data_IF_501674314901
#
_entry.id   IF_501674314901
#
_cell.length_a   1.000
_cell.length_b   1.000
_cell.length_c   1.000
_cell.angle_alpha   90.00
_cell.angle_beta   90.00
_cell.angle_gamma   90.00
#
_symmetry.space_group_name_H-M   'P 1'
#
loop_
_entity.id
_entity.type
_entity.pdbx_description
1 polymer ?
#
# COMPACT_ATOMS: atom_id res chain seq x y z
N UNK A 1 48.21 64.59 31.32
CA UNK A 1 46.92 64.69 31.91
C UNK A 1 45.90 64.69 31.74
N UNK A 2 44.91 64.08 31.71
CA UNK A 2 44.69 62.44 31.85
C UNK A 2 44.09 62.02 30.44
N UNK A 3 43.69 60.78 30.28
CA UNK A 3 43.07 59.41 30.36
C UNK A 3 41.68 59.55 30.32
N UNK A 4 40.60 58.88 29.50
CA UNK A 4 39.80 57.97 29.48
C UNK A 4 39.60 57.71 27.95
N UNK A 5 38.97 56.91 27.70
CA UNK A 5 39.13 55.06 27.69
C UNK A 5 38.17 54.24 26.86
N UNK A 6 38.55 53.41 26.07
CA UNK A 6 38.02 52.74 25.14
C UNK A 6 36.68 51.91 25.17
N UNK A 7 35.80 52.45 24.65
CA UNK A 7 34.46 51.30 24.47
C UNK A 7 34.39 50.74 23.14
N UNK A 8 34.89 49.57 22.83
CA UNK A 8 34.48 48.65 22.04
C UNK A 8 32.77 47.70 22.68
N UNK A 9 32.47 47.66 22.53
CA UNK A 9 31.11 46.44 22.66
C UNK A 9 30.24 45.62 21.31
N UNK A 10 30.72 44.71 21.30
CA UNK A 10 29.69 43.74 20.25
C UNK A 10 28.54 44.01 20.42
N UNK A 11 27.47 43.74 19.25
CA UNK A 11 26.51 43.72 19.24
C UNK A 11 26.00 42.05 18.67
N UNK A 12 26.24 41.52 20.20
CA UNK A 12 25.67 39.64 19.67
C UNK A 12 24.37 39.60 19.08
N UNK A 13 24.18 39.30 17.72
CA UNK A 13 23.15 38.60 17.11
C UNK A 13 22.59 37.57 17.90
N UNK A 14 21.40 37.66 19.02
CA UNK A 14 20.43 36.36 19.30
C UNK A 14 19.24 36.68 18.13
N UNK A 15 19.15 36.15 16.76
CA UNK A 15 18.12 35.26 16.61
C UNK A 15 17.49 34.46 17.19
N UNK A 16 16.77 34.48 18.01
CA UNK A 16 15.94 32.90 18.22
C UNK A 16 15.42 32.19 17.37
N UNK A 17 15.93 30.84 16.90
CA UNK A 17 15.99 30.12 16.27
C UNK A 17 14.50 28.96 17.05
N UNK A 18 13.55 29.98 16.90
CA UNK A 18 12.09 29.30 17.35
C UNK A 18 11.89 27.77 16.31
N UNK A 19 12.70 26.81 16.68
CA UNK A 19 12.00 25.65 15.98
C UNK A 19 10.73 25.17 16.80
N UNK A 20 9.95 25.79 16.01
CA UNK A 20 8.45 24.94 16.07
C UNK A 20 9.07 23.37 15.65
N UNK A 21 8.79 23.00 16.60
CA UNK A 21 8.50 21.61 16.71
C UNK A 21 6.90 21.60 16.12
N UNK A 22 6.63 21.20 14.07
CA UNK A 22 5.53 20.97 13.99
C UNK A 22 5.44 19.29 14.16
N UNK A 23 4.88 19.23 15.51
CA UNK A 23 4.18 17.92 15.48
C UNK A 23 3.28 17.60 14.86
N UNK A 24 3.45 16.86 13.58
CA UNK A 24 3.00 16.08 12.39
C UNK A 24 1.65 15.53 13.22
N UNK A 25 0.38 16.41 13.08
CA UNK A 25 -0.67 15.52 13.59
C UNK A 25 -1.19 14.33 12.25
N UNK A 26 -0.27 14.12 12.18
CA UNK A 26 -0.25 13.24 10.49
C UNK A 26 -0.16 11.28 11.12
N UNK A 27 -0.67 11.22 12.54
CA UNK A 27 -0.11 10.20 13.16
C UNK A 27 -1.55 9.07 13.74
N UNK A 28 -2.86 9.86 13.87
CA UNK A 28 -3.33 9.56 14.56
C UNK A 28 -4.46 8.45 14.02
N UNK A 29 -4.77 8.06 12.79
CA UNK A 29 -5.73 7.82 12.21
C UNK A 29 -4.40 6.14 12.26
N UNK A 30 -4.41 5.28 12.65
CA UNK A 30 -3.89 3.50 12.39
C UNK A 30 -5.05 2.76 11.60
N UNK A 31 -4.47 2.91 10.12
CA UNK A 31 -5.88 2.32 8.94
C UNK A 31 -6.74 0.68 9.92
N UNK A 32 -7.46 1.13 10.02
CA UNK A 32 -8.58 0.04 10.81
C UNK A 32 -8.52 -1.01 9.52
N UNK A 33 -8.55 -2.45 9.97
CA UNK A 33 -8.39 -3.54 9.00
C UNK A 33 -9.65 -4.19 9.98
N UNK A 34 -10.81 -4.16 8.89
CA UNK A 34 -12.63 -4.30 8.86
C UNK A 34 -12.19 -5.68 8.35
N UNK A 35 -12.50 -6.62 9.41
CA UNK A 35 -12.49 -8.34 9.17
C UNK A 35 -14.04 -8.51 8.44
N UNK A 36 -13.97 -9.64 7.95
CA UNK A 36 -15.04 -10.62 7.03
C UNK A 36 -16.24 -10.73 8.11
N UNK A 37 -16.04 -10.62 9.12
CA UNK A 37 -17.49 -10.39 9.87
C UNK A 37 -18.07 -9.14 9.31
N UNK A 38 -17.33 -7.88 10.38
CA UNK A 38 -17.53 -6.75 10.49
C UNK A 38 -18.03 -5.81 9.27
N UNK A 39 -18.17 -6.56 8.18
CA UNK A 39 -18.65 -6.10 6.75
C UNK A 39 -19.49 -6.94 6.05
N UNK A 40 -19.85 -7.80 6.96
CA UNK A 40 -20.65 -8.81 6.17
C UNK A 40 -20.87 -9.58 4.93
N UNK A 41 -19.41 -10.11 5.25
CA UNK A 41 -19.59 -11.35 3.95
C UNK A 41 -19.82 -12.57 4.47
N UNK A 42 -20.50 -12.96 2.82
CA UNK A 42 -20.90 -14.37 2.70
C UNK A 42 -19.68 -15.29 3.16
N UNK A 43 -19.84 -16.74 3.60
CA UNK A 43 -18.99 -17.74 3.59
C UNK A 43 -18.36 -17.71 2.70
N UNK A 44 -17.10 -18.28 1.99
CA UNK A 44 -16.35 -19.00 1.06
C UNK A 44 -16.83 -20.24 0.52
N UNK A 45 -16.93 -20.80 -0.72
CA UNK A 45 -17.12 -22.12 -1.06
C UNK A 45 -16.10 -22.88 -0.97
N UNK A 46 -15.22 -22.10 -1.04
CA UNK A 46 -14.09 -22.98 -0.64
C UNK A 46 -12.97 -22.24 -0.40
N UNK A 47 -11.63 -22.50 0.23
CA UNK A 47 -10.74 -21.82 0.67
C UNK A 47 -9.14 -22.65 0.36
N UNK A 48 -7.78 -22.40 0.33
CA UNK A 48 -6.53 -22.77 -0.53
C UNK A 48 -5.98 -22.21 0.58
N UNK A 49 -5.16 -22.83 1.28
CA UNK A 49 -3.73 -21.95 2.24
C UNK A 49 -2.76 -22.05 1.42
N UNK A 50 -2.15 -21.13 1.68
CA UNK A 50 -0.75 -20.15 0.83
C UNK A 50 0.37 -20.73 2.05
N UNK A 51 1.51 -21.06 1.81
CA UNK A 51 2.80 -20.59 2.64
C UNK A 51 2.79 -19.45 2.48
N UNK A 52 3.68 -19.22 3.89
CA UNK A 52 3.84 -17.73 4.83
C UNK A 52 5.02 -17.24 4.24
N UNK A 53 5.71 -15.97 3.98
CA UNK A 53 6.56 -15.21 2.89
C UNK A 53 6.28 -15.23 1.66
N UNK A 54 5.31 -14.71 0.99
CA UNK A 54 5.26 -14.55 -0.14
C UNK A 54 6.26 -13.74 -0.86
N UNK A 55 6.54 -14.02 -1.71
CA UNK A 55 7.43 -13.12 -2.41
C UNK A 55 7.08 -11.62 -3.04
N UNK A 56 5.79 -12.28 -3.10
CA UNK A 56 5.09 -10.93 -4.34
C UNK A 56 4.08 -10.16 -3.92
N UNK A 57 3.99 -9.06 -3.63
CA UNK A 57 2.48 -8.27 -3.75
C UNK A 57 1.77 -7.71 -5.17
N UNK A 58 0.95 -8.11 -5.32
CA UNK A 58 -0.03 -7.02 -7.04
C UNK A 58 -0.96 -6.58 -6.41
N UNK A 59 -0.76 -5.43 -7.11
CA UNK A 59 -1.90 -4.27 -6.67
C UNK A 59 -3.09 -3.72 -7.84
N UNK A 60 -4.03 -4.01 -7.29
CA UNK A 60 -5.41 -3.75 -8.42
C UNK A 60 -6.05 -2.16 -8.27
N UNK A 61 -6.60 -1.94 -8.68
CA UNK A 61 -7.91 -1.02 -8.91
C UNK A 61 -9.09 -2.03 -8.84
N UNK A 62 -10.69 -1.55 -8.38
CA UNK A 62 -11.48 -2.21 -8.46
C UNK A 62 -12.10 -2.05 -9.87
N UNK A 63 -11.84 -0.94 -10.98
CA UNK A 63 -12.53 -0.44 -11.97
C UNK A 63 -14.36 -0.17 -11.62
N UNK A 64 -14.73 0.29 -10.37
CA UNK A 64 -15.69 0.38 -9.90
C UNK A 64 -15.30 1.86 -9.41
N UNK A 65 -16.53 3.06 -9.04
CA UNK A 65 -17.10 3.52 -8.40
C UNK A 65 -16.30 3.53 -6.69
N UNK A 66 -15.26 5.05 -6.38
CA UNK A 66 -14.83 5.09 -5.22
C UNK A 66 -16.07 5.16 -3.95
N UNK A 67 -15.55 5.26 -2.80
CA UNK A 67 -16.42 5.07 -1.51
C UNK A 67 -15.72 5.69 -0.54
N UNK A 68 -16.53 6.17 0.10
CA UNK A 68 -15.51 7.60 1.25
C UNK A 68 -16.18 7.40 2.80
N UNK A 69 -16.85 6.80 2.81
CA UNK A 69 -17.85 6.21 4.18
C UNK A 69 -17.57 4.31 4.54
N UNK A 70 -17.03 4.44 5.65
CA UNK A 70 -17.18 2.82 6.21
C UNK A 70 -18.53 2.30 5.58
N UNK A 71 -19.54 2.78 5.46
CA UNK A 71 -21.00 2.08 5.67
C UNK A 71 -20.78 2.02 3.94
N UNK A 72 -21.09 2.85 2.76
CA UNK A 72 -20.34 2.62 1.15
C UNK A 72 -19.35 1.66 1.03
N UNK A 73 -18.25 1.65 1.40
CA UNK A 73 -17.09 0.63 1.25
C UNK A 73 -17.56 -0.86 2.03
N UNK A 74 -17.89 -0.69 2.85
CA UNK A 74 -18.63 -2.11 2.92
C UNK A 74 -19.25 -2.67 2.37
N UNK A 75 -20.62 -1.88 2.19
CA UNK A 75 -21.54 -1.50 0.51
C UNK A 75 -20.78 -2.19 -0.40
N UNK A 76 -19.85 -1.59 -0.91
CA UNK A 76 -19.00 -2.17 -2.26
C UNK A 76 -18.39 -3.09 -2.22
N UNK A 77 -17.46 -3.15 -1.22
CA UNK A 77 -16.87 -4.57 -1.17
C UNK A 77 -18.23 -5.98 -0.86
N UNK A 78 -19.02 -5.70 -0.11
CA UNK A 78 -20.35 -6.67 -0.85
C UNK A 78 -20.53 -6.78 -1.64
N UNK A 79 -20.99 -5.82 -2.70
CA UNK A 79 -21.25 -6.22 -4.38
C UNK A 79 -19.83 -6.71 -4.63
N UNK A 80 -18.90 -6.39 -4.87
CA UNK A 80 -17.49 -7.07 -5.32
C UNK A 80 -17.68 -8.57 -4.77
N UNK A 81 -17.40 -8.99 -3.60
CA UNK A 81 -17.97 -10.32 -3.20
C UNK A 81 -18.96 -11.23 -4.25
N UNK A 82 -20.06 -10.32 -4.27
CA UNK A 82 -21.13 -11.15 -5.03
C UNK A 82 -20.88 -11.11 -6.50
N UNK A 83 -20.82 -9.91 -7.40
CA UNK A 83 -20.12 -10.43 -8.64
C UNK A 83 -19.24 -11.42 -8.68
N UNK A 84 -18.59 -11.67 -7.82
CA UNK A 84 -16.96 -12.77 -7.78
C UNK A 84 -17.67 -13.94 -8.09
N UNK A 85 -19.04 -13.74 -7.17
CA UNK A 85 -19.08 -15.72 -6.64
C UNK A 85 -20.64 -15.69 -7.61
N UNK A 86 -21.38 -14.98 -7.48
CA UNK A 86 -22.31 -14.97 -8.38
C UNK A 86 -22.09 -14.53 -9.77
N UNK A 87 -21.58 -14.41 -10.63
CA UNK A 87 -21.80 -14.02 -12.18
C UNK A 87 -20.17 -14.67 -12.61
N UNK A 88 -19.06 -14.97 -11.58
CA UNK A 88 -17.65 -15.23 -11.94
C UNK A 88 -17.99 -16.79 -11.37
N UNK A 89 -19.09 -17.31 -10.76
CA UNK A 89 -18.46 -19.01 -10.31
C UNK A 89 -16.74 -18.94 -9.28
N UNK A 90 -16.90 -17.82 -9.11
CA UNK A 90 -15.21 -18.00 -7.91
C UNK A 90 -15.91 -18.06 -6.75
N UNK A 91 -15.35 -18.93 -5.60
CA UNK A 91 -15.07 -19.43 -4.44
C UNK A 91 -15.36 -18.31 -3.28
N UNK A 92 -14.57 -17.21 -3.39
CA UNK A 92 -14.68 -15.85 -2.81
C UNK A 92 -14.32 -14.51 -3.49
N UNK A 93 -14.73 -13.45 -3.11
CA UNK A 93 -14.01 -11.92 -3.87
C UNK A 93 -12.86 -12.53 -3.75
N UNK A 94 -11.79 -12.14 -5.07
CA UNK A 94 -10.92 -12.30 -5.55
C UNK A 94 -9.32 -12.29 -5.14
N UNK A 95 -9.75 -10.73 -4.36
CA UNK A 95 -8.66 -10.44 -3.59
C UNK A 95 -8.31 -10.75 -2.07
N UNK A 96 -6.69 -10.49 -1.53
CA UNK A 96 -6.56 -10.68 -0.68
C UNK A 96 -7.41 -9.73 0.81
N UNK A 97 -7.25 -8.33 0.05
CA UNK A 97 -7.51 -6.87 0.89
C UNK A 97 -7.92 -6.45 -0.15
N UNK A 98 -8.91 -5.25 0.55
CA UNK A 98 -9.54 -4.13 -0.21
C UNK A 98 -8.67 -3.00 0.13
N UNK A 99 -8.71 -1.95 0.06
CA UNK A 99 -8.66 -0.12 0.52
C UNK A 99 -9.39 0.44 0.09
N UNK A 100 -10.46 0.99 0.95
CA UNK A 100 -11.57 2.27 0.73
C UNK A 100 -11.19 3.15 0.50
N UNK A 101 -12.06 4.41 -0.30
CA UNK A 101 -11.39 5.95 -0.32
C UNK A 101 -11.84 6.77 1.32
N UNK A 102 -12.09 5.80 2.28
CA UNK A 102 -12.32 5.88 3.86
C UNK A 102 -11.14 5.63 4.55
N UNK A 103 -9.97 5.12 4.03
CA UNK A 103 -9.12 4.80 4.17
C UNK A 103 -9.24 3.49 5.19
N UNK A 104 -9.82 2.79 5.38
CA UNK A 104 -10.05 1.53 5.88
C UNK A 104 -9.40 -0.07 5.17
N UNK A 105 -8.88 -0.76 5.56
CA UNK A 105 -8.56 -1.94 4.36
C UNK A 105 -9.63 -3.02 5.13
N UNK A 106 -10.34 -3.51 4.12
CA UNK A 106 -11.48 -4.63 3.96
C UNK A 106 -10.40 -5.90 4.14
N UNK A 107 -10.97 -7.10 4.84
CA UNK A 107 -9.92 -8.37 4.63
C UNK A 107 -11.45 -9.20 3.57
N UNK A 108 -10.36 -9.11 2.07
CA UNK A 108 -10.93 -9.96 1.25
C UNK A 108 -11.00 -11.48 1.74
N UNK A 109 -9.98 -12.22 1.04
CA UNK A 109 -9.75 -13.61 0.94
C UNK A 109 -8.39 -13.77 2.58
N UNK A 110 -7.91 -12.88 2.51
CA UNK A 110 -7.00 -12.20 3.86
C UNK A 110 -5.44 -12.77 3.90
N UNK A 111 -4.68 -13.11 4.55
CA UNK A 111 -3.06 -13.51 4.43
C UNK A 111 -3.18 -14.86 4.36
N UNK A 112 -2.35 -15.39 3.64
CA UNK A 112 -1.61 -16.57 3.93
C UNK A 112 -2.99 -17.43 3.11
N UNK A 113 -3.81 -16.91 2.09
CA UNK A 113 -5.13 -17.96 1.45
C UNK A 113 -4.89 -17.15 -0.03
N UNK A 114 -4.84 -18.04 -0.95
CA UNK A 114 -4.92 -18.05 -2.53
C UNK A 114 -5.68 -17.22 -3.13
N UNK A 115 -5.44 -16.38 -3.76
CA UNK A 115 -6.20 -15.28 -4.62
C UNK A 115 -6.99 -15.92 -5.70
N UNK A 116 -8.00 -15.11 -6.81
CA UNK A 116 -8.29 -14.91 -7.91
C UNK A 116 -7.67 -13.55 -8.74
N UNK A 117 -7.50 -13.20 -8.32
CA UNK A 117 -6.79 -11.76 -8.82
C UNK A 117 -5.62 -11.63 -9.67
N UNK A 118 -5.21 -12.45 -10.12
CA UNK A 118 -3.63 -12.49 -11.13
C UNK A 118 -3.48 -13.73 -11.81
N UNK A 119 -4.18 -14.14 -12.50
CA UNK A 119 -3.60 -15.67 -13.11
C UNK A 119 -2.13 -15.57 -13.05
N UNK A 120 -1.86 -16.87 -12.77
CA UNK A 120 -0.28 -17.29 -12.79
C UNK A 120 0.59 -16.93 -11.16
N UNK A 121 -0.26 -15.97 -10.78
CA UNK A 121 0.36 -15.30 -9.55
C UNK A 121 -0.31 -15.65 -8.08
N UNK A 122 -1.59 -16.22 -8.29
CA UNK A 122 -2.40 -16.41 -6.74
C UNK A 122 -1.75 -16.80 -6.45
N UNK A 123 -1.34 -17.96 -6.72
CA UNK A 123 -0.30 -18.86 -5.32
C UNK A 123 0.59 -18.22 -4.62
N UNK A 124 1.37 -17.08 -5.33
CA UNK A 124 2.37 -16.86 -4.40
C UNK A 124 2.69 -15.01 -4.86
N UNK A 125 1.38 -14.64 -4.47
CA UNK A 125 1.21 -13.19 -3.99
C UNK A 125 0.06 -12.84 -3.35
N UNK A 126 0.29 -11.78 -2.59
CA UNK A 126 -0.93 -10.73 -1.55
C UNK A 126 -1.42 -9.92 -3.25
N UNK A 127 -2.71 -9.87 -3.08
CA UNK A 127 -3.50 -9.70 -4.12
C UNK A 127 -3.90 -8.08 -3.15
N UNK A 128 -3.73 -6.96 -3.59
CA UNK A 128 -4.81 -5.79 -2.57
C UNK A 128 -5.20 -4.98 -3.95
N UNK A 129 -6.80 -4.84 -3.95
CA UNK A 129 -7.50 -3.93 -4.66
C UNK A 129 -7.31 -2.06 -3.93
N UNK A 130 -7.68 -1.18 -4.46
CA UNK A 130 -7.86 -0.41 -4.42
C UNK A 130 -9.12 0.23 -4.87
N UNK A 131 -10.40 0.36 -3.86
CA UNK A 131 -11.69 0.77 -4.00
C UNK A 131 -11.98 1.94 -5.19
N UNK A 132 -12.01 1.98 -6.94
CA UNK A 132 -12.42 3.20 -7.25
C UNK A 132 -12.10 2.81 -9.00
N UNK A 133 -12.09 3.49 -9.83
CA UNK A 133 -11.36 3.64 -10.91
C UNK A 133 -10.14 5.11 -11.07
N UNK A 134 -8.62 4.60 -11.21
CA UNK A 134 -7.88 5.17 -11.14
C UNK A 134 -7.10 5.28 -12.22
N UNK A 135 -7.73 5.42 -13.83
CA UNK A 135 -6.94 5.71 -15.17
C UNK A 135 -6.39 6.80 -15.19
N UNK A 136 -7.26 8.17 -14.77
CA UNK A 136 -6.77 9.43 -14.86
C UNK A 136 -6.31 10.12 -13.87
N UNK A 137 -6.77 9.90 -12.39
CA UNK A 137 -6.56 9.95 -11.42
C UNK A 137 -5.84 9.33 -10.15
N UNK A 138 -4.76 9.41 -9.68
CA UNK A 138 -4.24 8.30 -8.69
C UNK A 138 -5.22 8.26 -7.64
N UNK A 139 -5.11 7.53 -6.77
CA UNK A 139 -5.57 7.29 -5.02
C UNK A 139 -5.24 8.17 -4.12
N UNK A 140 -6.26 8.28 -3.30
CA UNK A 140 -5.54 9.68 -2.08
C UNK A 140 -5.05 8.72 -1.60
N UNK A 141 -3.98 10.42 -0.65
CA UNK A 141 -2.93 9.64 0.02
C UNK A 141 -3.41 8.77 1.25
N UNK A 142 -4.65 8.78 1.56
CA UNK A 142 -5.05 8.37 2.85
C UNK A 142 -5.38 6.73 2.38
N UNK A 143 -5.40 6.53 1.24
CA UNK A 143 -5.57 5.02 0.65
C UNK A 143 -3.79 4.40 0.43
N UNK A 144 -2.71 5.25 -0.12
CA UNK A 144 -1.52 4.90 -0.34
C UNK A 144 -1.22 4.81 1.25
N UNK A 145 -1.24 5.32 2.47
CA UNK A 145 -0.98 5.27 3.83
C UNK A 145 -1.07 4.22 4.27
N UNK A 146 -2.69 3.68 3.98
CA UNK A 146 -3.48 2.11 4.24
C UNK A 146 -2.76 0.93 3.78
N UNK A 147 -2.28 1.32 2.47
CA UNK A 147 -2.07 0.30 1.73
C UNK A 147 -0.34 0.06 2.06
N UNK A 148 0.54 0.68 1.78
CA UNK A 148 1.79 0.98 3.31
C UNK A 148 2.05 0.20 4.36
N UNK A 149 0.70 0.42 5.14
CA UNK A 149 0.42 0.00 6.18
C UNK A 149 -0.07 -1.72 6.55
N UNK A 150 -0.81 -1.99 5.12
CA UNK A 150 -1.16 -3.07 4.65
C UNK A 150 -0.07 -3.92 4.82
N UNK A 151 0.72 -3.24 3.55
CA UNK A 151 2.09 -4.17 3.37
C UNK A 151 3.09 -4.63 4.76
N UNK A 152 3.49 -3.17 5.34
CA UNK A 152 4.40 -3.52 6.97
C UNK A 152 3.49 -4.38 7.63
N UNK A 153 2.54 -4.67 8.03
CA UNK A 153 1.50 -5.24 8.66
C UNK A 153 1.52 -6.64 8.22
N UNK A 154 1.77 -6.83 6.94
CA UNK A 154 1.65 -8.17 6.55
C UNK A 154 3.46 -9.15 6.68
N UNK A 155 4.21 -7.95 6.28
CA UNK A 155 5.41 -8.14 6.69
C UNK A 155 5.74 -8.68 8.29
N UNK A 156 5.19 -7.81 9.08
CA UNK A 156 5.01 -8.04 10.84
C UNK A 156 4.58 -9.32 10.85
N UNK A 157 3.43 -9.84 10.00
CA UNK A 157 2.73 -11.17 10.09
C UNK A 157 3.71 -12.37 9.53
N UNK A 158 4.59 -12.04 9.19
CA UNK A 158 4.96 -13.27 7.96
C UNK A 158 4.46 -13.61 7.13
N UNK A 159 3.31 -13.06 6.54
CA UNK A 159 2.92 -13.49 5.53
C UNK A 159 3.17 -12.73 4.24
N UNK A 160 3.99 -12.05 4.06
CA UNK A 160 4.95 -10.84 2.72
C UNK A 160 6.27 -11.17 3.32
N UNK A 161 7.17 -11.75 2.34
CA UNK A 161 8.35 -11.35 2.73
C UNK A 161 8.64 -10.03 2.50
N UNK A 162 10.00 -9.97 3.56
CA UNK A 162 10.40 -8.49 3.44
C UNK A 162 11.32 -7.45 2.47
N UNK A 163 11.45 -8.78 1.73
CA UNK A 163 11.92 -8.51 0.60
C UNK A 163 11.43 -8.55 -0.76
N UNK A 164 10.21 -8.50 -0.81
CA UNK A 164 8.87 -9.06 -1.55
C UNK A 164 8.94 -7.54 -3.03
N UNK A 165 8.86 -8.33 -4.15
CA UNK A 165 8.52 -7.40 -4.81
C UNK A 165 6.90 -7.30 -5.20
N UNK A 166 6.71 -5.91 -5.66
CA UNK A 166 5.19 -5.41 -6.22
C UNK A 166 5.07 -4.93 -7.21
N UNK A 167 4.21 -4.91 -7.63
CA UNK A 167 3.78 -5.41 -9.41
C UNK A 167 2.48 -4.56 -9.18
N UNK A 168 1.91 -3.99 -10.38
CA UNK A 168 0.63 -3.71 -10.92
C UNK A 168 0.13 -4.86 -11.38
N UNK A 169 -0.86 -5.16 -11.68
CA UNK A 169 -1.73 -6.07 -12.21
C UNK A 169 -1.07 -6.39 -14.02
N UNK A 170 -0.93 -5.19 -13.97
CA UNK A 170 -0.83 -4.95 -15.97
C UNK A 170 0.45 -5.69 -16.15
N UNK A 171 1.79 -5.93 -15.16
CA UNK A 171 2.85 -6.03 -15.05
C UNK A 171 2.88 -8.02 -15.32
N UNK A 172 1.60 -8.16 -14.74
CA UNK A 172 1.65 -10.18 -15.10
C UNK A 172 0.82 -10.55 -15.29
N UNK A 173 -0.21 -9.53 -16.08
CA UNK A 173 -1.39 -9.83 -16.98
C UNK A 173 -1.59 -8.81 -18.29
N UNK A 174 -2.89 -9.21 -19.18
CA UNK A 174 -2.81 -8.11 -20.08
C UNK A 174 -4.16 -7.26 -19.58
N UNK A 175 -3.70 -6.14 -19.13
CA UNK A 175 -5.07 -5.64 -18.61
C UNK A 175 -4.66 -3.64 -18.34
N UNK A 176 -5.54 -3.35 -18.01
CA UNK A 176 -5.25 -1.55 -17.55
C UNK A 176 -5.00 -1.74 -16.42
N UNK A 177 -5.36 -2.58 -15.58
CA UNK A 177 -5.36 -2.53 -14.09
C UNK A 177 -4.01 -2.26 -13.26
N UNK A 178 -3.78 -1.45 -12.58
CA UNK A 178 -4.28 -0.95 -11.55
C UNK A 178 -5.10 0.38 -11.97
N UNK A 179 -4.72 0.68 -13.40
CA UNK A 179 -5.10 1.92 -14.20
C UNK A 179 -3.96 2.87 -14.03
N UNK A 180 -3.86 3.72 -15.05
CA UNK A 180 -1.97 4.71 -15.36
C UNK A 180 -2.15 5.73 -14.45
N UNK A 181 -2.82 6.19 -13.73
CA UNK A 181 -2.56 6.95 -12.62
C UNK A 181 -2.02 6.58 -11.22
N UNK A 182 -2.70 5.60 -11.31
CA UNK A 182 -2.47 4.56 -10.08
C UNK A 182 -0.79 4.04 -10.29
N UNK A 183 -0.61 3.71 -11.55
CA UNK A 183 0.60 2.52 -11.80
C UNK A 183 1.65 3.50 -11.71
N UNK A 184 1.70 4.91 -11.87
CA UNK A 184 2.98 5.80 -11.92
C UNK A 184 2.76 6.17 -10.60
N UNK A 185 2.30 6.09 -9.48
CA UNK A 185 2.35 6.22 -8.27
C UNK A 185 2.93 5.02 -7.71
N UNK A 186 3.03 4.22 -8.56
CA UNK A 186 3.64 3.09 -7.44
C UNK A 186 5.15 3.11 -7.64
N UNK A 187 5.96 3.71 -8.52
CA UNK A 187 6.95 4.16 -8.45
C UNK A 187 7.86 4.79 -7.51
N UNK A 188 6.98 5.58 -6.21
CA UNK A 188 7.27 5.77 -5.26
C UNK A 188 7.77 4.82 -4.06
N UNK A 189 6.99 3.24 -4.55
CA UNK A 189 7.24 2.35 -3.35
C UNK A 189 8.40 1.73 -3.45
N UNK A 190 9.65 1.57 -2.30
CA UNK A 190 10.56 0.57 -2.55
C UNK A 190 10.73 -0.45 -3.39
N UNK A 191 9.64 -1.11 -3.06
CA UNK A 191 9.20 -2.62 -3.40
C UNK A 191 9.01 -2.64 -4.86
N UNK A 192 8.58 -1.40 -5.20
CA UNK A 192 7.78 -1.81 -6.95
C UNK A 192 9.44 -2.13 -8.06
N UNK A 193 8.74 -2.94 -8.82
CA UNK A 193 9.50 -2.95 -10.17
C UNK A 193 8.75 -3.29 -11.57
N UNK A 194 8.73 -2.65 -12.52
CA UNK A 194 8.16 -3.00 -13.48
C UNK A 194 8.60 -3.86 -14.37
N UNK A 195 7.66 -4.78 -15.14
CA UNK A 195 8.07 -5.79 -16.08
C UNK A 195 8.53 -5.02 -17.20
N UNK A 196 9.55 -4.44 -17.89
CA UNK A 196 9.82 -4.11 -19.00
C UNK A 196 10.30 -5.64 -19.78
N UNK A 197 9.79 -5.52 -21.19
CA UNK A 197 9.95 -6.56 -21.89
C UNK A 197 11.11 -7.12 -22.66
N UNK A 198 12.57 -6.43 -21.99
CA UNK A 198 13.82 -6.55 -22.52
C UNK A 198 15.04 -5.93 -21.43
N UNK A 199 15.72 -7.61 -20.82
CA UNK A 199 16.79 -7.53 -19.95
C UNK A 199 15.75 -7.26 -18.22
N UNK A 200 16.48 -8.56 -17.73
CA UNK A 200 16.96 -8.73 -17.09
C UNK A 200 17.32 -10.70 -16.55
N UNK A 201 17.97 -11.03 -16.69
CA UNK A 201 18.59 -12.07 -15.79
C UNK A 201 18.82 -11.76 -13.84
N UNK A 202 18.79 -13.00 -13.30
CA UNK A 202 18.48 -12.36 -11.98
C UNK A 202 20.06 -12.37 -10.96
N UNK A 203 20.75 -10.89 -11.45
CA UNK A 203 22.27 -10.28 -11.00
C UNK A 203 22.00 -9.03 -10.27
N UNK A 204 20.87 -8.14 -10.95
CA UNK A 204 21.43 -6.80 -10.95
C UNK A 204 20.41 -5.81 -10.09
N UNK A 205 19.82 -6.58 -9.20
CA UNK A 205 18.86 -5.57 -8.31
C UNK A 205 19.71 -4.86 -6.63
N UNK A 206 20.77 -4.83 -6.81
CA UNK A 206 21.81 -4.86 -5.52
C UNK A 206 22.63 -3.61 -5.80
N UNK A 207 22.13 -2.91 -7.04
CA UNK A 207 22.98 -1.19 -6.79
C UNK A 207 22.22 -0.02 -7.48
N UNK A 208 21.19 0.26 -6.67
CA UNK A 208 19.83 1.23 -7.18
C UNK A 208 19.89 2.16 -5.78
N UNK A 209 20.31 1.90 -4.34
CA UNK A 209 20.36 2.19 -3.76
C UNK A 209 21.79 2.92 -2.61
N UNK A 210 22.46 3.51 -2.70
CA UNK A 210 23.49 3.58 -2.07
C UNK A 210 23.37 3.92 -0.18
N UNK A 211 23.70 3.39 0.25
CA UNK A 211 23.87 3.33 1.55
C UNK A 211 23.16 5.22 2.55
N UNK A 212 22.05 4.58 2.98
CA UNK A 212 22.07 5.45 4.03
C UNK A 212 21.56 4.59 5.57
N UNK A 213 23.16 4.42 6.37
CA UNK A 213 23.32 3.95 7.78
C UNK A 213 22.51 5.35 8.33
N UNK A 214 21.70 4.88 9.12
CA UNK A 214 21.85 5.38 10.50
C UNK A 214 20.69 4.44 11.28
N UNK A 215 21.61 3.77 12.33
CA UNK A 215 20.62 3.11 13.49
C UNK A 215 21.55 3.57 14.73
N UNK A 216 20.99 4.38 15.42
CA UNK A 216 22.17 4.29 17.04
C UNK A 216 21.67 3.56 17.88
N UNK A 217 22.51 2.96 18.80
CA UNK A 217 22.51 1.87 19.75
C UNK A 217 22.10 0.31 19.17
#
# INVERSE_FOLDING_TARGET
>A
MPIFATMGFLYLAFTSLLVFAVCDCRSLLRPRIISRSEWGARSPTSTTNLNTNLPYAVVHHTATSSCTTEFSCKSRVRAIQNYHMNNKGWSDIGYNFLIGGDGNIYEGRGLNKMGAHASGYNSQSLGVAVIGDFGARAPGQIQRDAMDYLFSYAVGRYALDPRYTLYGHRDVSTTACPGTAFYNRLEENEHFTEITSSVDEPLMAFNRYPWRGIYPG
#
